data_IF_161580327486
#
_entry.id   IF_161580327486
#
_cell.length_a   1.000
_cell.length_b   1.000
_cell.length_c   1.000
_cell.angle_alpha   90.00
_cell.angle_beta   90.00
_cell.angle_gamma   90.00
#
_symmetry.space_group_name_H-M   'P 1'
#
loop_
_entity.id
_entity.type
_entity.pdbx_description
1 polymer ?
#
# COMPACT_ATOMS: atom_id res chain seq x y z
N UNK A 1 21.20 24.16 10.64
CA UNK A 1 19.67 23.56 10.20
C UNK A 1 19.73 22.24 10.36
N UNK A 2 19.10 21.05 10.18
CA UNK A 2 19.31 19.99 9.72
C UNK A 2 18.39 20.11 8.05
N UNK A 3 19.17 19.70 7.38
CA UNK A 3 18.45 19.34 5.80
C UNK A 3 17.98 18.69 5.64
N UNK A 4 17.08 17.97 7.03
CA UNK A 4 15.81 16.77 6.37
C UNK A 4 14.76 17.51 7.35
N UNK A 5 13.72 16.58 6.28
CA UNK A 5 12.33 16.80 7.45
C UNK A 5 12.31 15.64 7.73
N UNK A 6 11.73 15.18 8.90
CA UNK A 6 11.40 14.03 9.79
C UNK A 6 10.35 13.33 10.30
N UNK A 7 10.23 12.31 9.06
CA UNK A 7 8.73 11.33 9.61
C UNK A 7 9.05 10.70 10.73
N UNK A 8 7.23 10.81 11.19
CA UNK A 8 6.88 10.12 12.55
C UNK A 8 6.32 8.65 11.89
N UNK A 9 6.41 7.21 11.94
CA UNK A 9 5.55 6.53 11.18
C UNK A 9 4.59 6.37 12.02
N UNK A 10 2.84 6.05 11.81
CA UNK A 10 2.02 5.73 12.44
C UNK A 10 1.42 4.37 12.25
N UNK A 11 0.51 4.16 13.15
CA UNK A 11 0.04 2.84 12.62
C UNK A 11 -0.72 2.77 11.10
N UNK A 12 -0.91 1.82 10.50
CA UNK A 12 -1.67 1.81 9.18
C UNK A 12 -3.27 1.36 9.57
N UNK A 13 -3.76 2.24 9.44
CA UNK A 13 -5.60 2.02 9.96
C UNK A 13 -6.30 2.37 8.49
N UNK A 14 -7.59 1.93 7.74
CA UNK A 14 -8.34 1.67 6.69
C UNK A 14 -8.62 3.24 6.20
N UNK A 15 -9.02 4.00 7.56
CA UNK A 15 -9.17 5.39 7.54
C UNK A 15 -7.78 6.37 7.33
N UNK A 16 -6.90 6.15 8.00
CA UNK A 16 -6.01 6.89 7.96
C UNK A 16 -5.21 6.90 6.33
N UNK A 17 -5.66 5.53 5.52
CA UNK A 17 -4.60 5.17 4.59
C UNK A 17 -5.65 5.67 3.21
N UNK A 18 -7.10 5.89 2.94
CA UNK A 18 -8.35 6.03 2.49
C UNK A 18 -7.73 7.03 1.63
N UNK A 19 -7.15 8.09 1.25
CA UNK A 19 -6.71 9.13 0.63
C UNK A 19 -5.65 8.12 -0.52
N UNK A 20 -4.63 7.69 0.19
CA UNK A 20 -3.84 7.05 -0.91
C UNK A 20 -4.23 5.32 -1.54
N UNK A 21 -4.88 4.71 -1.06
CA UNK A 21 -5.62 3.49 -1.56
C UNK A 21 -6.31 3.09 -0.57
N UNK A 22 -6.13 1.72 -0.16
CA UNK A 22 -7.06 0.05 0.35
C UNK A 22 -5.64 -0.20 1.47
N UNK A 23 -6.21 -0.49 2.38
CA UNK A 23 -5.72 -1.82 3.56
C UNK A 23 -6.18 -2.78 3.02
N UNK A 24 -4.79 -4.13 2.82
CA UNK A 24 -5.68 -5.57 2.84
C UNK A 24 -5.50 -6.22 3.63
N UNK A 25 -6.32 -6.38 4.34
CA UNK A 25 -6.09 -6.86 5.74
C UNK A 25 -8.00 -7.17 5.97
N UNK A 26 -8.00 -8.43 7.24
CA UNK A 26 -9.06 -8.94 7.50
C UNK A 26 -9.86 -8.20 8.75
N UNK A 27 -9.58 -7.50 9.45
CA UNK A 27 -9.56 -6.66 10.30
C UNK A 27 -10.69 -5.36 9.70
N UNK A 28 -12.17 -5.70 10.35
CA UNK A 28 -13.03 -4.45 9.97
C UNK A 28 -13.55 -4.66 8.66
N UNK A 29 -12.84 -5.87 8.06
CA UNK A 29 -13.52 -6.02 6.29
C UNK A 29 -14.77 -7.04 6.40
N UNK A 30 -15.46 -6.16 5.10
CA UNK A 30 -16.65 -7.17 4.43
C UNK A 30 -16.21 -8.84 4.27
N UNK A 31 -16.98 -9.89 5.43
CA UNK A 31 -16.89 -11.45 4.75
C UNK A 31 -17.79 -12.01 4.72
N UNK A 32 -17.87 -13.74 3.94
CA UNK A 32 -18.79 -14.12 4.00
C UNK A 32 -18.45 -15.28 4.07
N UNK A 33 -19.57 -16.29 4.63
CA UNK A 33 -18.63 -17.64 4.57
C UNK A 33 -19.27 -18.37 3.16
N UNK A 34 -18.26 -19.29 2.66
CA UNK A 34 -18.46 -19.87 1.76
C UNK A 34 -17.96 -21.61 1.68
N UNK A 35 -18.19 -22.50 0.34
CA UNK A 35 -17.58 -24.06 0.97
C UNK A 35 -18.49 -24.36 2.15
N UNK A 36 -19.54 -24.24 2.26
CA UNK A 36 -20.44 -24.45 3.14
C UNK A 36 -19.94 -23.84 4.83
N UNK A 37 -19.36 -23.26 4.64
CA UNK A 37 -19.07 -22.18 6.00
C UNK A 37 -17.78 -22.78 6.55
N UNK A 38 -16.68 -23.78 5.43
CA UNK A 38 -15.96 -24.40 6.01
C UNK A 38 -14.20 -22.83 5.59
N UNK A 39 -14.77 -22.08 5.07
CA UNK A 39 -13.83 -20.85 4.63
C UNK A 39 -14.32 -19.58 4.34
N UNK A 40 -14.29 -18.69 5.26
CA UNK A 40 -14.20 -17.25 5.11
C UNK A 40 -13.70 -16.21 4.10
N UNK A 41 -14.48 -16.11 3.39
CA UNK A 41 -13.87 -14.94 2.05
C UNK A 41 -14.01 -13.25 2.74
N UNK A 42 -12.58 -12.86 3.05
CA UNK A 42 -12.93 -11.25 3.00
C UNK A 42 -13.03 -10.72 1.41
N UNK A 43 -13.99 -10.39 1.25
CA UNK A 43 -14.38 -9.61 -0.05
C UNK A 43 -13.51 -8.54 -0.59
N UNK A 44 -13.01 -8.23 -1.89
CA UNK A 44 -12.78 -7.69 -2.76
C UNK A 44 -12.27 -6.60 -1.63
N UNK A 45 -10.76 -6.82 -1.06
CA UNK A 45 -10.50 -5.78 0.24
C UNK A 45 -9.41 -4.87 -0.50
N UNK A 46 -9.16 -5.48 -1.61
CA UNK A 46 -8.53 -4.68 -2.92
C UNK A 46 -9.08 -4.27 -4.45
N UNK A 47 -9.02 -3.53 -5.41
CA UNK A 47 -9.01 -3.82 -6.48
C UNK A 47 -7.84 -3.23 -7.78
N UNK A 48 -7.70 -4.16 -8.53
CA UNK A 48 -6.53 -4.00 -9.29
C UNK A 48 -7.17 -2.86 -10.38
N UNK A 49 -6.49 -1.74 -10.50
CA UNK A 49 -6.77 -0.83 -11.57
C UNK A 49 -5.54 -0.95 -12.54
N UNK A 50 -5.79 -0.62 -14.20
CA UNK A 50 -5.36 -0.81 -14.84
C UNK A 50 -5.91 0.72 -16.24
N UNK A 51 -4.69 0.98 -16.89
CA UNK A 51 -5.68 1.98 -17.69
C UNK A 51 -5.93 1.71 -19.43
N UNK A 52 -5.06 0.19 -19.65
CA UNK A 52 -5.46 -0.23 -21.04
C UNK A 52 -6.42 -1.13 -21.00
N UNK A 53 -7.31 -1.37 -22.02
CA UNK A 53 -8.31 -2.59 -22.14
C UNK A 53 -7.25 -4.13 -22.24
N UNK A 54 -6.07 -3.97 -22.55
CA UNK A 54 -5.31 -5.07 -23.20
C UNK A 54 -3.70 -5.19 -21.81
N UNK A 55 -4.35 -4.58 -21.07
CA UNK A 55 -3.10 -4.47 -19.75
C UNK A 55 -3.44 -5.73 -19.13
N UNK A 56 -3.02 -6.59 -18.23
CA UNK A 56 -2.51 -7.49 -17.62
C UNK A 56 -2.43 -7.24 -16.24
N UNK A 57 -2.92 -7.98 -14.87
CA UNK A 57 -2.43 -7.34 -13.83
C UNK A 57 -1.60 -8.50 -13.85
N UNK A 58 -0.31 -8.45 -13.33
CA UNK A 58 0.85 -9.56 -12.92
C UNK A 58 0.99 -9.40 -11.51
N UNK A 59 1.89 -11.34 -10.79
CA UNK A 59 1.81 -11.22 -9.48
C UNK A 59 3.76 -11.50 -9.89
N UNK A 60 4.41 -11.02 -9.03
CA UNK A 60 5.20 -10.94 -8.63
C UNK A 60 6.19 -10.66 -7.18
N UNK A 61 7.11 -11.43 -6.63
CA UNK A 61 7.82 -11.47 -5.59
C UNK A 61 9.23 -11.06 -5.47
N UNK A 62 9.05 -9.69 -4.63
CA UNK A 62 9.98 -8.29 -4.17
C UNK A 62 10.82 -8.91 -3.34
N UNK A 63 12.34 -8.80 -3.09
CA UNK A 63 13.36 -9.03 -2.49
C UNK A 63 14.01 -7.55 -2.05
N UNK A 64 13.80 -7.40 -1.05
CA UNK A 64 14.50 -6.16 -0.74
C UNK A 64 15.57 -6.21 -0.15
N UNK A 65 16.45 -5.12 -0.11
CA UNK A 65 17.43 -4.90 1.15
C UNK A 65 17.01 -4.08 2.31
N UNK A 66 17.45 -4.24 3.34
CA UNK A 66 17.29 -3.27 4.31
C UNK A 66 17.98 -1.65 3.84
N UNK A 67 17.37 -0.62 4.03
CA UNK A 67 17.80 0.67 4.13
C UNK A 67 18.41 1.19 5.10
N UNK A 68 19.52 1.24 5.60
CA UNK A 68 19.85 2.16 6.90
C UNK A 68 21.54 2.80 6.68
N UNK A 69 21.46 4.01 6.49
CA UNK A 69 19.73 5.10 7.30
C UNK A 69 19.11 5.13 6.17
N UNK A 70 17.67 4.71 6.93
CA UNK A 70 16.27 5.46 5.68
C UNK A 70 16.02 6.54 5.74
N UNK A 71 16.73 6.96 4.58
CA UNK A 71 16.71 8.29 4.26
C UNK A 71 16.19 8.45 2.87
N UNK A 72 14.96 9.09 2.65
CA UNK A 72 13.96 9.23 1.05
C UNK A 72 14.24 10.39 0.58
N UNK A 73 14.53 10.21 -0.59
CA UNK A 73 15.53 11.25 -1.78
C UNK A 73 14.37 11.12 -2.83
N UNK A 74 13.51 10.29 -3.16
CA UNK A 74 12.59 10.42 -4.09
C UNK A 74 11.06 9.29 -3.75
N UNK A 75 10.45 9.61 -4.49
CA UNK A 75 8.87 9.29 -4.63
C UNK A 75 8.57 9.22 -6.20
N UNK A 76 7.73 7.71 -6.55
CA UNK A 76 7.21 7.14 -7.34
C UNK A 76 5.86 7.13 -7.26
N UNK A 77 5.52 7.35 -8.96
CA UNK A 77 3.69 7.32 -9.10
C UNK A 77 3.39 5.97 -10.05
N UNK A 78 2.91 5.79 -10.14
CA UNK A 78 1.91 4.40 -11.27
C UNK A 78 0.92 5.42 -12.25
N UNK A 79 0.82 6.16 -13.13
CA UNK A 79 -0.03 6.68 -13.57
C UNK A 79 -0.93 5.59 -14.39
N UNK A 80 -0.56 4.58 -14.39
CA UNK A 80 -1.87 3.70 -15.80
C UNK A 80 -2.07 2.74 -14.50
N UNK A 81 -1.75 2.48 -13.45
CA UNK A 81 -2.03 1.44 -12.79
C UNK A 81 -2.00 1.02 -11.19
N UNK A 82 -2.58 0.70 -10.28
CA UNK A 82 -2.92 0.44 -8.69
C UNK A 82 -1.44 -0.41 -8.82
N UNK A 83 -0.83 -0.45 -7.49
CA UNK A 83 0.51 -1.81 -6.98
C UNK A 83 -0.05 -1.71 -5.86
N UNK A 84 0.34 -3.23 -5.46
CA UNK A 84 -0.24 -3.50 -4.19
C UNK A 84 1.32 -4.70 -3.34
N UNK A 85 1.54 -4.27 -1.97
CA UNK A 85 2.25 -4.90 -1.63
C UNK A 85 2.08 -5.92 -0.29
N UNK A 86 2.22 -7.14 -0.69
CA UNK A 86 1.72 -8.18 0.41
C UNK A 86 2.71 -8.62 1.42
N UNK A 87 3.46 -8.44 2.59
CA UNK A 87 4.64 -8.95 3.18
C UNK A 87 4.13 -10.87 3.32
N UNK A 88 5.11 -11.66 2.75
CA UNK A 88 4.92 -12.87 2.35
C UNK A 88 5.29 -14.21 3.46
N UNK A 89 6.06 -13.01 4.67
CA UNK A 89 7.16 -13.45 6.12
C UNK A 89 6.39 -12.78 7.29
N UNK A 90 5.03 -12.53 7.14
CA UNK A 90 4.44 -11.68 8.70
C UNK A 90 5.47 -10.56 8.96
N UNK A 91 6.36 -10.01 8.87
CA UNK A 91 7.05 -8.66 9.34
C UNK A 91 6.35 -7.54 8.29
N UNK A 92 6.59 -6.88 9.49
CA UNK A 92 6.11 -5.30 9.44
C UNK A 92 6.99 -4.49 8.35
N UNK A 93 5.94 -3.73 7.41
CA UNK A 93 7.56 -2.72 6.94
C UNK A 93 6.49 -1.15 6.60
N UNK A 94 7.45 -0.22 6.50
CA UNK A 94 7.36 0.75 6.46
C UNK A 94 6.85 1.45 4.78
N UNK A 95 5.36 1.91 5.39
CA UNK A 95 5.03 2.62 3.60
C UNK A 95 5.43 4.19 3.95
N UNK A 96 5.45 5.27 2.91
CA UNK A 96 5.68 6.33 2.73
C UNK A 96 4.84 6.89 1.71
N UNK A 97 4.35 7.96 1.90
CA UNK A 97 3.05 8.54 0.81
C UNK A 97 2.60 9.60 0.76
N UNK A 98 2.59 9.78 -0.57
CA UNK A 98 2.12 11.46 -1.12
C UNK A 98 0.24 11.09 -1.64
N UNK A 99 -0.18 13.04 -1.45
CA UNK A 99 -1.41 12.82 -2.00
C UNK A 99 -1.64 12.35 -3.55
N UNK A 100 -2.26 12.28 -4.38
CA UNK A 100 -2.16 12.21 -5.71
C UNK A 100 -2.31 13.82 -6.60
N UNK A 101 -1.65 13.98 -7.32
CA UNK A 101 -1.18 15.19 -8.30
C UNK A 101 -0.42 15.81 -8.15
N UNK A 102 0.36 17.13 -8.27
CA UNK A 102 1.63 17.70 -8.14
C UNK A 102 2.06 17.62 -6.78
N UNK A 103 3.51 17.20 -6.60
CA UNK A 103 4.24 16.72 -5.58
C UNK A 103 4.40 18.16 -4.97
N UNK A 104 3.76 17.56 -3.09
CA UNK A 104 3.85 18.54 -2.08
C UNK A 104 4.88 17.73 -1.15
N UNK A 105 5.94 18.26 -1.07
CA UNK A 105 6.80 17.38 0.32
C UNK A 105 6.27 17.70 1.88
N UNK A 106 5.34 18.53 1.52
CA UNK A 106 4.79 19.01 3.06
C UNK A 106 3.83 17.86 3.52
N UNK A 107 2.92 17.17 2.48
CA UNK A 107 2.12 16.46 2.44
C UNK A 107 2.35 14.93 2.49
N UNK A 108 3.82 14.56 2.41
CA UNK A 108 4.39 13.24 2.93
C UNK A 108 3.93 12.82 4.42
N UNK A 109 3.35 11.51 4.08
CA UNK A 109 3.41 11.00 5.35
C UNK A 109 4.33 9.73 5.47
#
# INVERSE_FOLDING_TARGET
>A
MSRYRSLVAEPLTREAFALFGDVIDTDGAESFPINQGRTERFHALSRVELSGATDRGILSIFRGQPLTPLEIALMERHPLGSQSFIPMNNVDFLAVVAPPGDFDEAAVR
#
